data_IF_419846471604
#
_entry.id   IF_419846471604
#
_cell.length_a   1.000
_cell.length_b   1.000
_cell.length_c   1.000
_cell.angle_alpha   90.00
_cell.angle_beta   90.00
_cell.angle_gamma   90.00
#
_symmetry.space_group_name_H-M   'P 1'
#
loop_
_entity.id
_entity.type
_entity.pdbx_description
1 polymer ?
#
# COMPACT_ATOMS: atom_id res chain seq x y z
N UNK A 1 4.36 0.92 12.48
CA UNK A 1 3.58 0.29 12.15
C UNK A 1 1.98 0.08 12.37
N UNK A 2 1.51 -0.10 13.37
CA UNK A 2 0.10 0.16 13.97
C UNK A 2 -0.43 1.28 13.21
N UNK A 3 0.09 2.12 13.78
CA UNK A 3 -0.46 3.67 13.49
C UNK A 3 -0.87 3.74 12.09
N UNK A 4 0.30 3.29 11.19
CA UNK A 4 -0.17 3.47 9.78
C UNK A 4 -0.91 2.41 9.27
N UNK A 5 -1.16 1.12 9.42
CA UNK A 5 -2.26 0.06 9.39
C UNK A 5 -3.78 0.80 9.75
N UNK A 6 -4.01 1.37 11.00
CA UNK A 6 -5.12 1.66 11.55
C UNK A 6 -5.55 2.85 10.75
N UNK A 7 -4.31 3.81 10.58
CA UNK A 7 -4.70 4.79 9.05
C UNK A 7 -5.15 4.35 7.93
N UNK A 8 -4.93 3.34 7.57
CA UNK A 8 -4.77 2.27 6.25
C UNK A 8 -6.49 1.83 6.22
N UNK A 9 -6.83 0.92 7.51
CA UNK A 9 -7.93 1.17 7.57
C UNK A 9 -8.96 1.60 7.78
N UNK A 10 -8.93 3.10 8.05
CA UNK A 10 -9.75 3.99 7.93
C UNK A 10 -10.04 4.84 6.75
N UNK A 11 -8.99 4.85 5.90
CA UNK A 11 -8.89 5.28 4.79
C UNK A 11 -10.20 4.07 3.69
N UNK A 12 -9.63 3.17 4.21
CA UNK A 12 -10.34 1.99 3.07
C UNK A 12 -11.84 2.17 3.48
N UNK A 13 -12.48 2.27 4.87
CA UNK A 13 -13.68 2.77 4.74
C UNK A 13 -14.27 3.51 4.30
N UNK A 14 -13.57 4.50 4.39
CA UNK A 14 -13.94 6.57 3.56
C UNK A 14 -14.19 6.04 2.04
N UNK A 15 -12.87 5.08 1.58
CA UNK A 15 -13.09 4.44 0.01
C UNK A 15 -13.98 4.06 -0.01
N UNK A 16 -14.94 3.04 0.65
CA UNK A 16 -16.03 2.35 0.78
C UNK A 16 -17.31 3.25 0.86
N UNK A 17 -17.46 4.30 1.53
CA UNK A 17 -18.68 5.34 1.41
C UNK A 17 -18.69 6.58 0.24
N UNK A 18 -17.30 6.03 -0.49
CA UNK A 18 -17.29 7.19 -1.83
C UNK A 18 -17.59 6.64 -3.15
N UNK A 19 -18.56 5.67 -3.01
CA UNK A 19 -19.09 4.78 -3.95
C UNK A 19 -19.67 5.55 -5.16
N UNK A 20 -20.38 6.71 -5.04
CA UNK A 20 -20.85 7.32 -5.65
C UNK A 20 -19.76 8.12 -6.92
N UNK A 21 -18.67 7.91 -6.52
CA UNK A 21 -18.08 9.07 -7.00
C UNK A 21 -16.87 8.06 -8.34
N UNK A 22 -16.47 8.13 -9.25
CA UNK A 22 -15.19 7.34 -10.39
C UNK A 22 -14.38 7.00 -9.18
N UNK A 23 -13.65 5.65 -9.46
CA UNK A 23 -12.47 5.19 -8.52
C UNK A 23 -11.35 6.13 -9.25
N UNK A 24 -11.34 6.82 -10.08
CA UNK A 24 -10.23 7.34 -10.86
C UNK A 24 -10.27 8.91 -10.09
N UNK A 25 -11.29 9.37 -9.88
CA UNK A 25 -11.54 10.37 -8.99
C UNK A 25 -11.16 10.69 -7.39
N UNK A 26 -11.30 9.37 -6.51
CA UNK A 26 -11.29 9.07 -5.09
C UNK A 26 -9.79 9.21 -5.66
N UNK A 27 -8.89 8.01 -6.79
CA UNK A 27 -7.62 8.32 -6.89
C UNK A 27 -6.62 9.37 -6.43
N UNK A 28 -7.61 10.16 -7.51
CA UNK A 28 -6.58 11.81 -7.53
C UNK A 28 -7.01 12.68 -6.35
N UNK A 29 -8.11 12.43 -5.49
CA UNK A 29 -7.40 13.10 -3.92
C UNK A 29 -7.16 12.31 -2.92
N UNK A 30 -6.79 10.87 -3.22
CA UNK A 30 -5.76 10.32 -2.43
C UNK A 30 -4.45 10.18 -3.19
N UNK A 31 -4.11 10.99 -4.35
CA UNK A 31 -2.95 11.30 -4.83
C UNK A 31 -2.15 13.00 -4.10
N UNK A 32 -3.48 13.97 -4.40
CA UNK A 32 -3.49 14.97 -4.27
C UNK A 32 -2.95 15.90 -3.01
N UNK A 33 -4.15 14.89 -2.21
CA UNK A 33 -4.78 15.49 -0.58
C UNK A 33 -3.18 14.61 0.11
N UNK A 34 -3.01 13.84 -0.59
CA UNK A 34 -1.69 12.94 -0.03
C UNK A 34 -0.23 13.39 0.25
N UNK A 35 0.02 14.45 -0.80
CA UNK A 35 1.30 15.54 -0.88
C UNK A 35 0.99 15.76 0.37
N UNK A 36 0.07 16.82 0.56
CA UNK A 36 0.44 17.65 1.68
C UNK A 36 0.50 17.74 3.39
N UNK A 37 -0.17 15.76 3.59
CA UNK A 37 1.33 15.78 5.36
C UNK A 37 2.67 15.87 4.85
N UNK A 38 3.00 14.92 3.15
CA UNK A 38 4.41 14.92 3.34
C UNK A 38 5.04 16.43 3.13
N UNK A 39 4.41 17.22 2.24
CA UNK A 39 5.26 18.69 2.41
C UNK A 39 5.61 19.42 3.62
N UNK A 40 4.81 18.75 4.88
CA UNK A 40 5.00 19.27 5.76
C UNK A 40 6.27 18.71 6.54
N UNK A 41 6.23 17.69 6.09
CA UNK A 41 7.86 16.80 6.78
C UNK A 41 8.90 17.15 5.89
N UNK A 42 8.99 17.37 4.73
CA UNK A 42 10.06 17.78 4.16
C UNK A 42 10.60 18.94 4.79
N UNK A 43 12.62 18.83 5.05
CA UNK A 43 13.33 19.91 5.95
C UNK A 43 13.55 20.52 4.79
N UNK A 44 13.06 21.89 5.05
CA UNK A 44 13.30 23.25 4.90
C UNK A 44 14.36 23.27 3.65
N UNK A 45 15.48 22.63 4.19
CA UNK A 45 16.97 22.88 3.31
C UNK A 45 16.89 21.85 2.08
N UNK A 46 16.27 21.19 2.57
CA UNK A 46 15.69 19.77 0.78
C UNK A 46 14.60 20.09 0.69
N UNK A 47 14.22 21.27 0.39
CA UNK A 47 12.77 21.18 -0.42
C UNK A 47 12.88 21.34 -2.02
N UNK A 48 13.98 21.70 -2.38
CA UNK A 48 14.60 21.50 -3.72
C UNK A 48 14.99 20.24 -4.15
N UNK A 49 15.48 19.26 -3.30
CA UNK A 49 15.85 18.14 -3.42
C UNK A 49 15.33 17.14 -4.27
N UNK A 50 13.71 17.23 -4.56
CA UNK A 50 12.91 16.33 -4.69
C UNK A 50 12.89 15.65 -5.53
N UNK A 51 13.43 16.20 -6.73
CA UNK A 51 13.95 16.13 -8.51
C UNK A 51 15.33 15.24 -8.14
N UNK A 52 16.20 15.13 -7.21
CA UNK A 52 17.08 14.17 -6.90
C UNK A 52 17.09 12.77 -6.54
N UNK A 53 17.14 12.15 -7.11
CA UNK A 53 16.84 10.45 -6.89
C UNK A 53 18.23 9.79 -7.57
N UNK A 54 18.48 8.98 -6.44
CA UNK A 54 19.80 8.07 -7.36
C UNK A 54 19.31 6.94 -7.67
N UNK A 55 17.86 6.21 -7.42
CA UNK A 55 17.64 5.07 -8.31
C UNK A 55 16.07 5.08 -9.10
N UNK A 56 16.46 6.13 -10.17
CA UNK A 56 14.77 6.08 -10.64
C UNK A 56 14.08 4.91 -11.40
N UNK A 57 14.58 4.00 -11.66
CA UNK A 57 14.22 2.86 -12.03
C UNK A 57 13.19 2.21 -10.93
N UNK A 58 13.76 2.38 -9.96
CA UNK A 58 13.31 1.30 -8.67
C UNK A 58 12.40 2.07 -8.34
N UNK A 59 12.03 3.34 -8.59
CA UNK A 59 11.50 4.54 -7.54
C UNK A 59 9.90 4.00 -9.03
N UNK A 60 10.20 4.12 -10.32
CA UNK A 60 9.44 3.90 -11.13
C UNK A 60 8.61 2.78 -10.82
N UNK A 61 9.35 1.27 -11.10
CA UNK A 61 9.09 -0.39 -10.18
C UNK A 61 8.02 -0.22 -9.30
N UNK A 62 8.38 0.95 -8.27
CA UNK A 62 7.83 0.79 -7.25
C UNK A 62 6.55 1.78 -7.32
N UNK A 63 6.10 2.50 -7.75
CA UNK A 63 5.01 3.65 -8.45
C UNK A 63 4.38 2.42 -8.94
N UNK A 64 4.77 2.09 -9.97
CA UNK A 64 3.59 0.82 -10.93
C UNK A 64 3.25 0.55 -10.39
N UNK A 65 4.02 -0.78 -9.68
CA UNK A 65 3.57 -1.84 -8.57
C UNK A 65 2.68 -1.31 -7.49
N UNK A 66 3.00 -0.21 -6.96
CA UNK A 66 1.86 0.31 -6.02
C UNK A 66 0.61 1.15 -6.14
N UNK A 67 0.78 1.56 -7.97
CA UNK A 67 -0.72 1.73 -8.41
C UNK A 67 -1.13 0.80 -9.02
N UNK A 68 -0.91 -0.50 -9.41
CA UNK A 68 -1.59 -1.19 -9.87
C UNK A 68 -2.38 -2.06 -8.43
N UNK A 69 -1.39 -2.10 -7.23
CA UNK A 69 -1.83 -2.54 -6.22
C UNK A 69 -3.47 -1.49 -5.73
N UNK A 70 -3.04 -0.47 -5.82
CA UNK A 70 -4.26 0.52 -5.38
C UNK A 70 -5.35 0.53 -6.22
N UNK A 71 -5.11 0.49 -7.52
CA UNK A 71 -6.63 0.62 -8.19
C UNK A 71 -7.13 -0.88 -8.28
N UNK A 72 -6.40 -1.80 -7.76
CA UNK A 72 -7.12 -3.38 -7.49
C UNK A 72 -7.73 -3.17 -6.16
N UNK A 73 -7.21 -3.19 -5.09
CA UNK A 73 -8.12 -3.00 -4.14
C UNK A 73 -8.51 -1.91 -3.90
N UNK A 74 -8.95 -0.83 -4.63
CA UNK A 74 -10.24 0.00 -5.00
C UNK A 74 -11.24 -0.66 -5.93
N UNK A 75 -10.73 -1.11 -6.43
CA UNK A 75 -12.25 -1.97 -7.33
C UNK A 75 -11.87 -3.41 -6.42
N UNK A 76 -11.64 -3.95 -5.64
CA UNK A 76 -11.70 -5.17 -5.02
C UNK A 76 -13.44 -4.42 -3.79
N UNK A 77 -12.77 -3.59 -3.16
CA UNK A 77 -13.53 -2.53 -2.02
C UNK A 77 -14.91 -2.51 -2.66
N UNK A 78 -15.17 -1.76 -3.48
CA UNK A 78 -16.51 -1.70 -4.75
C UNK A 78 -17.46 -2.77 -5.28
N UNK A 79 -16.96 -4.11 -5.03
CA UNK A 79 -17.73 -4.93 -6.04
C UNK A 79 -17.75 -6.15 -4.81
N UNK A 80 -16.75 -6.33 -3.40
CA UNK A 80 -16.99 -7.22 -2.40
C UNK A 80 -17.06 -6.59 -1.57
N UNK A 81 -17.57 -7.17 -0.18
CA UNK A 81 -17.70 -6.76 1.08
C UNK A 81 -16.10 -6.64 1.61
N UNK A 82 -16.26 -5.75 2.56
CA UNK A 82 -15.06 -5.03 3.20
C UNK A 82 -14.41 -6.09 3.74
N UNK A 83 -15.30 -7.09 4.49
CA UNK A 83 -14.66 -8.09 5.60
C UNK A 83 -13.92 -9.25 4.72
N UNK A 84 -14.15 -9.33 3.19
CA UNK A 84 -13.81 -10.35 2.03
C UNK A 84 -12.57 -9.30 1.50
N UNK A 85 -12.61 -8.58 1.31
CA UNK A 85 -10.97 -7.51 0.76
C UNK A 85 -10.12 -7.92 2.09
N UNK A 86 -10.36 -7.65 2.78
CA UNK A 86 -9.34 -7.34 4.18
C UNK A 86 -8.97 -8.79 4.54
N UNK A 87 -9.74 -9.98 4.52
CA UNK A 87 -9.30 -11.11 5.14
C UNK A 87 -8.33 -12.10 3.94
N UNK A 88 -8.70 -11.22 2.50
CA UNK A 88 -7.64 -11.89 1.63
C UNK A 88 -6.45 -11.04 1.52
N UNK A 89 -6.42 -9.95 1.83
CA UNK A 89 -5.25 -8.89 1.92
C UNK A 89 -4.44 -9.50 2.71
N UNK A 90 -4.61 -9.96 4.23
CA UNK A 90 -3.41 -10.89 4.98
C UNK A 90 -3.14 -11.68 4.38
N UNK A 91 -3.14 -12.16 3.07
CA UNK A 91 -2.17 -13.11 2.24
C UNK A 91 -0.88 -12.32 1.95
N UNK A 92 -1.08 -10.73 1.83
CA UNK A 92 0.29 -9.91 1.50
C UNK A 92 1.63 -10.36 2.41
N UNK A 93 1.62 -11.30 3.53
CA UNK A 93 2.59 -11.23 4.11
C UNK A 93 3.68 -12.39 3.62
N UNK A 94 2.63 -13.17 3.06
CA UNK A 94 3.28 -14.75 2.39
C UNK A 94 3.84 -14.24 0.91
N UNK A 95 3.37 -13.35 0.26
CA UNK A 95 3.88 -13.06 -1.02
C UNK A 95 4.89 -12.26 -1.10
N UNK A 96 5.54 -11.32 0.65
CA UNK A 96 6.23 -10.68 0.98
C UNK A 96 7.70 -11.74 1.46
N UNK A 97 7.03 -12.66 1.97
CA UNK A 97 8.47 -13.94 2.58
C UNK A 97 8.81 -14.65 1.16
N UNK A 98 8.04 -14.69 0.35
CA UNK A 98 8.13 -15.41 -0.97
C UNK A 98 9.22 -14.19 -1.79
N UNK A 99 8.68 -13.12 -2.35
CA UNK A 99 9.29 -12.52 -2.58
C UNK A 99 11.27 -12.07 -1.99
N UNK A 100 10.85 -11.98 -0.50
CA UNK A 100 12.05 -11.38 0.01
C UNK A 100 13.33 -12.50 -0.13
N UNK A 101 13.03 -13.86 -0.52
CA UNK A 101 13.84 -14.62 -1.15
C UNK A 101 14.31 -14.28 -2.37
N UNK A 102 13.66 -14.38 -3.22
CA UNK A 102 14.30 -14.54 -4.58
C UNK A 102 14.78 -12.94 -4.70
N UNK A 103 14.35 -11.80 -4.31
CA UNK A 103 14.68 -10.10 -4.39
C UNK A 103 15.88 -9.41 -3.21
N UNK A 104 15.92 -10.39 -2.48
CA UNK A 104 16.80 -10.09 -1.35
C UNK A 104 17.60 -11.24 -0.53
N UNK A 105 17.75 -12.16 -1.60
CA UNK A 105 18.36 -13.32 -1.28
C UNK A 105 18.26 -14.02 0.47
N UNK A 106 17.49 -13.30 1.12
CA UNK A 106 17.16 -13.64 2.43
C UNK A 106 16.80 -15.65 2.47
N UNK A 107 17.14 -16.06 3.67
CA UNK A 107 17.50 -17.66 3.71
C UNK A 107 15.80 -17.43 4.86
N UNK A 108 14.98 -17.92 4.63
CA UNK A 108 13.68 -18.03 5.58
C UNK A 108 13.80 -19.27 6.00
N UNK A 109 13.65 -19.73 7.37
CA UNK A 109 13.55 -20.38 8.09
C UNK A 109 12.02 -20.85 8.49
N UNK A 110 12.34 -22.63 8.66
CA UNK A 110 11.13 -23.23 8.67
C UNK A 110 9.74 -23.02 9.69
N UNK A 111 9.95 -22.03 10.73
CA UNK A 111 9.26 -21.74 11.59
C UNK A 111 8.50 -20.73 10.85
N UNK A 112 8.95 -19.56 9.94
CA UNK A 112 8.05 -18.72 9.19
C UNK A 112 7.45 -19.21 8.18
N UNK A 113 7.69 -20.59 7.48
CA UNK A 113 7.19 -21.46 6.43
C UNK A 113 6.01 -21.59 7.06
N UNK A 114 6.06 -22.56 8.51
CA UNK A 114 4.80 -22.85 9.45
C UNK A 114 3.96 -21.63 9.41
N UNK A 115 4.68 -20.49 10.04
CA UNK A 115 3.31 -19.21 10.31
C UNK A 115 2.89 -18.39 9.09
N UNK A 116 2.98 -18.89 8.08
CA UNK A 116 2.88 -18.57 6.62
C UNK A 116 1.68 -19.16 6.33
N UNK A 117 1.75 -20.80 6.34
CA UNK A 117 0.91 -21.71 6.30
C UNK A 117 -0.18 -21.75 6.97
N UNK A 118 0.43 -21.46 8.86
CA UNK A 118 -1.40 -21.67 9.83
C UNK A 118 -2.03 -19.86 9.45
N UNK A 119 -1.32 -18.95 8.69
CA UNK A 119 -2.00 -17.83 8.31
C UNK A 119 -2.85 -18.02 7.19
N UNK A 120 -2.20 -18.30 6.40
CA UNK A 120 -3.22 -19.34 4.86
C UNK A 120 -4.58 -19.72 5.64
N UNK A 121 -4.31 -20.93 6.19
CA UNK A 121 -5.31 -21.56 6.38
C UNK A 121 -6.85 -20.93 6.92
N UNK A 122 -5.95 -20.00 8.10
CA UNK A 122 -6.74 -19.02 8.69
C UNK A 122 -8.00 -18.27 8.13
N UNK A 123 -6.50 -17.45 6.81
CA UNK A 123 -7.41 -16.96 5.86
C UNK A 123 -8.47 -17.23 5.05
N UNK A 124 -8.40 -18.82 4.91
CA UNK A 124 -9.47 -19.58 4.21
C UNK A 124 -10.56 -20.21 4.85
N UNK A 125 -10.35 -20.29 6.17
CA UNK A 125 -11.46 -20.24 7.34
C UNK A 125 -12.62 -19.18 7.26
N UNK A 126 -11.64 -17.95 7.46
CA UNK A 126 -12.30 -16.73 7.60
C UNK A 126 -13.17 -16.09 6.12
N UNK A 127 -12.63 -16.48 4.85
CA UNK A 127 -13.44 -16.25 3.98
C UNK A 127 -14.61 -17.10 3.13
N UNK A 128 -14.44 -18.20 3.86
CA UNK A 128 -15.38 -19.71 3.73
C UNK A 128 -16.01 -19.38 2.03
N UNK A 129 -14.94 -19.53 1.56
CA UNK A 129 -15.05 -19.67 -0.08
C UNK A 129 -16.24 -20.61 -0.54
N UNK A 130 -17.40 -19.84 -0.01
CA UNK A 130 -18.97 -20.96 -0.67
C UNK A 130 -18.15 -20.71 -2.45
N UNK A 131 -18.10 -22.27 -2.93
CA UNK A 131 -18.01 -22.73 -3.94
C UNK A 131 -18.83 -22.32 -5.37
N UNK A 132 -20.25 -21.46 -4.30
CA UNK A 132 -21.33 -21.62 -5.43
C UNK A 132 -21.27 -20.67 -6.23
N UNK A 133 -20.18 -19.20 -6.25
CA UNK A 133 -20.45 -18.34 -7.27
C UNK A 133 -18.89 -17.99 -6.98
N UNK A 134 -17.91 -18.54 -7.93
CA UNK A 134 -16.73 -17.97 -8.74
C UNK A 134 -16.75 -16.39 -8.77
N UNK A 135 -16.98 -15.57 -8.37
CA UNK A 135 -16.57 -13.96 -8.81
C UNK A 135 -15.12 -13.90 -9.46
N UNK A 136 -15.38 -13.17 -10.27
CA UNK A 136 -14.01 -12.78 -10.30
C UNK A 136 -13.39 -11.82 -10.35
N UNK A 137 -14.07 -10.61 -9.25
CA UNK A 137 -13.61 -10.03 -8.38
C UNK A 137 -12.60 -10.32 -7.18
N UNK A 138 -12.78 -11.55 -6.81
CA UNK A 138 -12.14 -12.11 -6.29
C UNK A 138 -9.89 -12.09 -6.59
N UNK A 139 -9.78 -11.52 -8.08
CA UNK A 139 -8.56 -11.59 -8.59
C UNK A 139 -7.93 -10.62 -7.89
N UNK A 140 -8.61 -9.34 -7.48
CA UNK A 140 -8.00 -8.12 -7.20
C UNK A 140 -7.63 -8.10 -5.75
N UNK A 141 -8.23 -8.33 -4.69
CA UNK A 141 -7.39 -8.48 -3.66
C UNK A 141 -6.07 -9.81 -3.80
N UNK A 142 -5.60 -10.28 -4.49
CA UNK A 142 -5.07 -11.46 -4.89
C UNK A 142 -3.75 -10.38 -5.35
N UNK A 143 -3.97 -9.79 -6.72
CA UNK A 143 -3.18 -8.56 -7.57
C UNK A 143 -2.71 -7.68 -6.43
N UNK A 144 -3.37 -7.16 -5.33
CA UNK A 144 -3.12 -6.07 -4.66
C UNK A 144 -2.43 -6.52 -3.33
N UNK A 145 -2.02 -7.90 -3.44
CA UNK A 145 -1.53 -8.77 -2.40
C UNK A 145 -0.02 -8.83 -2.99
N UNK A 146 0.02 -9.04 -4.15
CA UNK A 146 1.13 -9.05 -4.96
C UNK A 146 2.54 -7.70 -5.32
N UNK A 147 1.34 -6.59 -5.44
CA UNK A 147 1.77 -5.51 -5.57
C UNK A 147 2.37 -5.08 -4.13
N UNK A 148 1.71 -5.08 -3.32
CA UNK A 148 1.65 -4.59 -1.93
C UNK A 148 2.93 -4.81 -1.34
N UNK A 149 3.51 -6.44 -1.74
CA UNK A 149 4.31 -7.70 -1.26
C UNK A 149 5.62 -6.74 -1.65
N UNK A 150 6.00 -6.31 -3.54
CA UNK A 150 6.55 -5.85 -4.22
C UNK A 150 7.16 -4.67 -4.00
N UNK A 151 6.17 -3.83 -3.51
CA UNK A 151 5.92 -2.30 -2.93
C UNK A 151 6.91 -2.42 -1.20
N UNK A 152 6.65 -3.10 -0.27
CA UNK A 152 7.47 -3.82 0.72
C UNK A 152 8.96 -3.72 0.88
N UNK A 153 9.48 -4.73 -0.52
CA UNK A 153 10.93 -4.56 -0.50
C UNK A 153 11.32 -3.83 -1.47
N UNK A 154 10.94 -2.88 -2.14
CA UNK A 154 11.10 -2.29 -2.97
C UNK A 154 11.63 -0.23 -2.44
N UNK A 155 10.43 -0.32 -0.54
CA UNK A 155 10.41 0.60 0.06
C UNK A 155 11.91 0.49 1.08
N UNK A 156 11.81 -1.16 1.25
CA UNK A 156 13.52 -1.09 1.93
C UNK A 156 14.52 -0.84 1.10
N UNK A 157 14.61 -1.89 0.00
CA UNK A 157 16.09 -1.03 -0.90
C UNK A 157 15.93 0.29 -0.99
N UNK A 158 14.78 1.13 -1.49
CA UNK A 158 15.08 2.46 -1.54
C UNK A 158 15.73 3.22 0.00
N UNK A 159 14.94 3.06 1.07
CA UNK A 159 15.31 3.84 2.20
C UNK A 159 16.62 3.60 2.88
N UNK A 160 17.37 2.39 1.92
CA UNK A 160 18.51 2.82 2.38
C UNK A 160 19.52 3.71 1.83
N UNK A 161 19.47 4.45 0.87
CA UNK A 161 19.89 5.37 -0.10
C UNK A 161 18.98 6.94 -0.42
N UNK A 162 17.66 6.76 0.15
CA UNK A 162 17.08 8.02 0.32
C UNK A 162 16.16 8.03 1.14
N UNK A 163 15.51 9.65 1.74
CA UNK A 163 14.51 9.94 2.46
C UNK A 163 13.03 9.24 1.97
N UNK A 164 12.52 8.85 3.46
CA UNK A 164 11.25 8.48 3.47
C UNK A 164 10.19 9.15 2.59
N UNK A 165 10.61 10.65 2.96
CA UNK A 165 9.15 11.91 2.75
C UNK A 165 9.30 11.82 1.20
N UNK A 166 10.56 11.68 0.45
CA UNK A 166 10.76 10.90 -1.34
C UNK A 166 10.23 10.02 -1.50
N UNK A 167 10.44 8.89 -1.30
CA UNK A 167 9.52 7.86 -1.24
C UNK A 167 8.01 7.27 -1.88
N UNK A 168 7.41 8.59 -0.38
CA UNK A 168 5.64 8.96 -0.45
C UNK A 168 5.88 9.35 -1.26
N UNK A 169 6.09 11.30 -1.60
CA UNK A 169 5.89 11.76 -2.60
C UNK A 169 5.67 11.05 -3.90
N UNK A 170 6.77 10.79 -4.70
CA UNK A 170 6.92 10.12 -5.61
C UNK A 170 5.33 9.47 -5.82
N UNK A 171 5.33 8.77 -4.85
CA UNK A 171 3.94 7.86 -5.55
C UNK A 171 2.71 8.54 -5.39
N UNK A 172 2.56 9.41 -4.37
CA UNK A 172 1.45 10.04 -4.05
C UNK A 172 1.43 10.98 -5.45
N UNK A 173 2.09 11.67 -5.78
CA UNK A 173 2.50 12.25 -6.88
C UNK A 173 1.83 11.42 -7.97
N UNK A 174 2.00 10.20 -8.27
CA UNK A 174 1.89 9.22 -9.50
C UNK A 174 0.55 8.90 -9.18
N UNK A 175 0.31 8.83 -8.18
CA UNK A 175 -1.24 8.38 -7.89
C UNK A 175 -2.08 9.68 -8.49
N UNK A 176 -1.92 10.45 -7.86
CA UNK A 176 -2.45 12.03 -8.66
C UNK A 176 -2.81 11.80 -9.79
N UNK A 177 -1.46 11.90 -10.92
CA UNK A 177 -1.31 11.73 -11.97
C UNK A 177 -2.40 10.68 -12.63
N UNK A 178 -2.35 9.79 -11.85
CA UNK A 178 -2.92 8.54 -12.79
C UNK A 178 -4.82 8.78 -12.18
N UNK A 179 -4.69 9.47 -11.81
CA UNK A 179 -6.25 10.04 -10.95
C UNK A 179 -6.80 11.14 -11.69
N UNK A 180 -5.35 12.06 -12.43
CA UNK A 180 -6.41 13.10 -13.17
C UNK A 180 -6.50 12.82 -14.87
N UNK A 181 -5.76 11.42 -14.75
CA UNK A 181 -5.89 10.71 -16.37
C UNK A 181 -7.45 10.55 -16.61
N UNK A 182 -7.87 10.32 -15.39
CA UNK A 182 -9.50 9.80 -15.33
C UNK A 182 -10.68 11.07 -15.54
N UNK A 183 -10.32 12.11 -15.69
CA UNK A 183 -10.53 13.47 -15.84
C UNK A 183 -11.71 12.97 -16.50
N UNK A 184 -11.21 12.47 -17.71
CA UNK A 184 -11.95 12.00 -19.36
C UNK A 184 -12.89 10.94 -19.00
N UNK A 185 -13.09 10.47 -17.87
CA UNK A 185 -14.46 9.29 -17.69
C UNK A 185 -15.79 10.16 -16.82
N UNK A 186 -15.60 11.22 -16.64
CA UNK A 186 -16.62 12.15 -16.57
C UNK A 186 -16.64 12.05 -14.71
N UNK A 187 -16.31 12.90 -14.22
CA UNK A 187 -15.99 13.44 -12.71
C UNK A 187 -17.27 14.17 -12.41
N UNK A 188 -17.86 13.75 -11.31
CA UNK A 188 -19.19 14.00 -10.23
C UNK A 188 -18.30 15.26 -9.46
N UNK A 189 -19.16 16.20 -9.70
CA UNK A 189 -18.99 17.24 -8.27
C UNK A 189 -19.08 16.89 -7.06
N UNK A 190 -18.49 17.14 -6.17
CA UNK A 190 -18.68 16.92 -4.50
C UNK A 190 -19.42 18.14 -3.77
N UNK A 191 -20.10 17.44 -3.36
CA UNK A 191 -20.78 18.12 -2.42
C UNK A 191 -19.68 18.73 -1.33
N UNK A 192 -19.81 19.82 -0.45
CA UNK A 192 -18.98 20.00 0.42
C UNK A 192 -18.49 18.94 1.81
N UNK A 193 -19.90 18.11 2.32
CA UNK A 193 -18.93 17.31 2.70
C UNK A 193 -18.88 16.00 2.00
N UNK A 194 -18.42 15.60 0.94
CA UNK A 194 -17.71 14.70 0.07
C UNK A 194 -16.67 14.81 0.04
N UNK A 195 -16.83 16.05 -0.28
CA UNK A 195 -15.41 17.04 -0.88
C UNK A 195 -14.26 16.65 0.68
N UNK A 196 -15.08 16.85 1.66
CA UNK A 196 -14.01 16.89 3.02
C UNK A 196 -13.60 14.93 2.94
N UNK A 197 -14.59 14.30 2.89
CA UNK A 197 -14.29 12.67 2.98
C UNK A 197 -13.37 12.59 2.07
N UNK A 198 -13.66 13.10 0.57
CA UNK A 198 -12.39 12.73 -0.13
C UNK A 198 -10.96 13.07 0.19
N UNK A 199 -11.08 14.32 0.70
CA UNK A 199 -9.62 15.08 1.02
C UNK A 199 -9.28 14.07 2.17
N UNK A 200 -9.59 13.44 3.37
CA UNK A 200 -9.50 12.76 4.34
C UNK A 200 -9.14 11.58 4.03
N UNK A 201 -9.64 10.98 2.78
CA UNK A 201 -9.34 9.97 2.45
C UNK A 201 -7.95 10.07 1.50
N UNK A 202 -7.18 11.49 0.98
CA UNK A 202 -5.83 11.53 0.88
C UNK A 202 -5.11 12.27 1.71
N UNK A 203 -5.44 12.15 2.84
CA UNK A 203 -4.56 12.71 4.61
C UNK A 203 -3.69 11.59 4.97
N UNK A 204 -5.16 11.00 4.97
CA UNK A 204 -4.71 9.59 5.78
C UNK A 204 -3.81 8.49 5.27
N UNK A 205 -4.54 8.62 3.68
CA UNK A 205 -3.43 7.49 3.33
C UNK A 205 -2.17 8.13 2.90
N UNK A 206 -1.76 9.90 2.84
CA UNK A 206 -0.37 10.08 2.50
C UNK A 206 0.32 9.87 3.49
N UNK A 207 -0.17 10.01 5.15
CA UNK A 207 0.14 9.50 6.34
C UNK A 207 0.32 8.01 6.38
N UNK A 208 -0.29 7.79 6.23
CA UNK A 208 -0.56 5.77 6.48
C UNK A 208 1.17 5.57 5.45
N UNK A 209 1.02 5.64 4.34
CA UNK A 209 2.06 5.41 3.60
C UNK A 209 3.20 5.92 3.85
N UNK A 210 3.40 6.95 4.10
CA UNK A 210 4.61 7.45 5.19
C UNK A 210 5.20 6.80 6.40
N UNK A 211 3.99 6.76 7.26
CA UNK A 211 4.74 5.38 8.23
C UNK A 211 4.82 4.24 8.15
N UNK A 212 4.00 3.77 7.11
CA UNK A 212 4.46 2.77 6.50
C UNK A 212 5.78 2.20 6.26
N UNK A 213 5.81 3.53 5.24
CA UNK A 213 7.46 3.33 4.42
C UNK A 213 8.61 3.92 5.75
N UNK A 214 8.46 4.61 6.69
CA UNK A 214 9.07 4.43 7.61
C UNK A 214 9.72 3.46 8.72
N UNK A 215 8.23 2.62 8.73
CA UNK A 215 8.36 1.31 9.49
C UNK A 215 9.51 0.30 8.67
N UNK A 216 9.15 0.30 7.35
CA UNK A 216 10.15 -0.56 6.57
C UNK A 216 11.43 0.12 6.59
N UNK A 217 11.82 0.84 6.88
CA UNK A 217 13.26 1.51 7.08
C UNK A 217 14.08 1.06 8.68
N UNK A 218 12.91 1.37 9.29
CA UNK A 218 13.59 1.07 10.87
C UNK A 218 13.67 -0.60 10.86
N UNK A 219 12.83 -1.76 10.18
CA UNK A 219 12.25 -2.78 10.74
C UNK A 219 12.82 -3.54 9.46
N UNK A 220 13.40 -4.77 10.12
CA UNK A 220 13.78 -5.92 8.98
C UNK A 220 12.01 -6.44 8.94
N UNK A 221 12.03 -6.86 7.09
CA UNK A 221 10.63 -7.09 6.99
C UNK A 221 10.09 -8.26 7.07
N UNK A 222 11.18 -8.76 7.87
CA UNK A 222 10.97 -10.50 8.79
C UNK A 222 10.83 -10.54 10.71
N UNK A 223 10.85 -9.12 11.00
CA UNK A 223 11.16 -9.27 12.12
C UNK A 223 10.36 -9.77 13.29
N UNK A 224 10.32 -11.46 13.04
CA UNK A 224 9.58 -12.50 14.13
C UNK A 224 11.00 -13.46 14.57
N UNK A 225 12.27 -13.31 14.30
CA UNK A 225 12.94 -13.97 15.03
C UNK A 225 14.43 -13.44 14.72
N UNK A 226 15.60 -13.33 16.42
CA UNK A 226 16.35 -13.04 16.62
C UNK A 226 17.37 -13.51 14.74
N UNK A 227 18.10 -12.57 14.62
CA UNK A 227 19.10 -13.20 13.73
C UNK A 227 19.82 -13.92 14.87
N UNK A 228 20.94 -14.98 14.41
CA UNK A 228 21.91 -15.82 15.01
C UNK A 228 22.96 -15.00 15.53
N UNK A 229 23.29 -14.08 14.96
CA UNK A 229 24.30 -13.16 14.72
C UNK A 229 24.33 -11.38 15.78
N UNK A 230 22.54 -11.82 16.30
CA UNK A 230 22.24 -10.27 17.34
C UNK A 230 22.73 -10.97 18.44
N UNK A 231 22.90 -12.42 18.58
CA UNK A 231 23.51 -12.23 19.91
C UNK A 231 24.97 -12.75 20.35
N UNK A 232 25.55 -12.00 19.53
CA UNK A 232 27.30 -12.19 19.81
C UNK A 232 27.80 -10.65 19.32
N UNK A 233 27.34 -9.84 20.08
CA UNK A 233 27.67 -8.98 20.24
C UNK A 233 27.44 -8.74 21.76
#
# INVERSE_FOLDING_TARGET
MFISVCAFSLMDVLVKWSDAYPVGQVLFFRGFCGIIPILFLIPKDRFLDFYKTSRPFLHFKRCLSGLIALVSIFIALRNLPLATVVSISFAAPIFTTIFSIFLLNEKVGLYRWLAVLVGFIGIVVITEPGFSSLNFYYIYPIIFCLGLSYVAIAIRKLSSTEPVWLISFFFSFSIAILGLFSLFQGWVMPNLLDLFLLSMVGILGGLANLWLSQSYKYSCLLYTSPSPRDGLL
#
